data_IF_740166815330
#
_entry.id   IF_740166815330
#
_cell.length_a   1.000
_cell.length_b   1.000
_cell.length_c   1.000
_cell.angle_alpha   90.00
_cell.angle_beta   90.00
_cell.angle_gamma   90.00
#
_symmetry.space_group_name_H-M   'P 1'
#
loop_
_entity.id
_entity.type
_entity.pdbx_description
1 polymer ?
#
# COMPACT_ATOMS: atom_id res chain seq x y z
N UNK A 1 -22.71 -7.24 -23.09
CA UNK A 1 -21.42 -7.69 -22.57
C UNK A 1 -21.51 -7.39 -21.17
N UNK A 2 -21.48 -8.05 -20.24
CA UNK A 2 -20.92 -7.45 -18.81
C UNK A 2 -19.50 -8.05 -18.59
N UNK A 3 -18.56 -8.05 -18.71
CA UNK A 3 -17.40 -8.14 -18.84
C UNK A 3 -17.48 -8.64 -17.04
N UNK A 4 -17.48 -9.70 -16.62
CA UNK A 4 -17.09 -9.41 -15.03
C UNK A 4 -15.77 -9.50 -14.96
N UNK A 5 -15.14 -8.32 -14.58
CA UNK A 5 -13.58 -8.13 -14.51
C UNK A 5 -13.40 -8.70 -13.31
N UNK A 6 -12.35 -9.36 -13.24
CA UNK A 6 -11.85 -10.61 -11.90
C UNK A 6 -10.70 -9.02 -11.29
N UNK A 7 -11.81 -8.57 -10.46
CA UNK A 7 -11.27 -7.37 -8.99
C UNK A 7 -10.83 -7.71 -8.09
N UNK A 8 -9.96 -7.08 -7.48
CA UNK A 8 -9.07 -7.79 -6.28
C UNK A 8 -8.60 -6.96 -5.54
N UNK A 9 -8.84 -6.40 -4.27
CA UNK A 9 -8.29 -5.56 -3.48
C UNK A 9 -7.79 -6.24 -1.92
N UNK A 10 -6.82 -5.98 -1.76
CA UNK A 10 -5.70 -6.23 -0.69
C UNK A 10 -5.12 -4.29 -0.05
N UNK A 11 -5.53 -4.45 0.98
CA UNK A 11 -5.13 -3.19 2.09
C UNK A 11 -3.57 -3.28 2.49
N UNK A 12 -3.06 -3.65 2.37
CA UNK A 12 -1.48 -3.76 3.34
C UNK A 12 -1.32 -2.83 4.15
N UNK A 13 -1.21 -1.20 4.18
CA UNK A 13 -0.75 -0.73 5.04
C UNK A 13 -0.76 0.96 4.58
N UNK A 14 -1.77 1.69 4.87
CA UNK A 14 -2.08 3.18 4.35
C UNK A 14 -2.43 3.16 3.31
N UNK A 15 -1.40 3.57 2.27
CA UNK A 15 -1.75 3.70 0.95
C UNK A 15 -1.31 2.76 -0.13
N UNK A 16 -0.29 1.92 0.93
CA UNK A 16 0.41 0.03 0.07
C UNK A 16 -0.99 -0.93 0.16
N UNK A 17 -1.29 -0.77 -1.68
CA UNK A 17 -2.55 -1.45 -1.59
C UNK A 17 -1.92 -2.54 -3.24
N UNK A 18 -2.16 -3.97 -3.21
CA UNK A 18 -2.53 -4.51 -4.01
C UNK A 18 -4.18 -4.53 -4.88
N UNK A 19 -3.96 -3.74 -6.30
CA UNK A 19 -5.20 -4.05 -6.84
C UNK A 19 -4.88 -4.57 -8.20
N UNK A 20 -5.59 -5.88 -8.16
CA UNK A 20 -5.92 -6.64 -9.22
C UNK A 20 -6.94 -6.41 -9.72
N UNK A 21 -6.37 -5.99 -11.41
CA UNK A 21 -7.50 -6.00 -12.41
C UNK A 21 -7.35 -7.15 -13.86
N UNK A 22 -8.31 -8.13 -13.94
CA UNK A 22 -8.37 -9.22 -15.06
C UNK A 22 -6.82 -9.80 -14.26
N UNK A 23 -5.94 -10.32 -15.22
CA UNK A 23 -4.05 -10.41 -14.52
C UNK A 23 -3.27 -9.81 -14.18
N UNK A 24 -3.89 -9.12 -14.14
CA UNK A 24 -2.74 -7.95 -13.81
C UNK A 24 -3.04 -7.49 -12.56
N UNK A 25 -1.92 -7.28 -11.69
CA UNK A 25 -1.94 -6.74 -9.84
C UNK A 25 -0.98 -6.00 -9.86
N UNK A 26 -1.73 -4.92 -9.58
CA UNK A 26 -0.72 -3.68 -9.51
C UNK A 26 -0.25 -3.38 -7.75
N UNK A 27 0.96 -2.61 -7.40
CA UNK A 27 1.46 -2.39 -6.34
C UNK A 27 1.10 -0.81 -6.22
N UNK A 28 0.18 -0.90 -5.41
CA UNK A 28 0.35 1.27 -5.39
C UNK A 28 0.43 1.83 -4.24
N UNK A 29 1.56 2.87 -4.05
CA UNK A 29 2.39 3.43 -3.23
C UNK A 29 3.04 2.59 -2.07
N UNK A 30 3.85 2.44 -2.73
CA UNK A 30 4.30 1.28 -1.28
C UNK A 30 5.66 1.62 -0.67
N UNK A 31 5.15 1.59 0.88
CA UNK A 31 6.00 2.22 2.25
C UNK A 31 6.31 1.42 2.89
N UNK A 32 7.68 0.47 2.72
CA UNK A 32 8.43 -0.93 3.45
C UNK A 32 8.84 -0.35 4.73
N UNK A 33 9.04 1.20 4.79
CA UNK A 33 9.98 1.33 6.61
C UNK A 33 9.21 0.26 7.66
N UNK A 34 10.14 -0.05 8.38
CA UNK A 34 9.64 -0.68 10.18
C UNK A 34 8.87 0.37 10.40
N UNK A 35 7.96 -0.20 11.47
CA UNK A 35 7.14 0.69 12.40
C UNK A 35 8.00 1.48 13.45
N UNK A 36 7.32 2.73 13.18
CA UNK A 36 8.95 4.28 13.73
C UNK A 36 9.75 4.17 13.14
N UNK A 37 10.50 4.22 12.41
CA UNK A 37 11.87 3.94 11.29
C UNK A 37 11.84 5.34 10.79
N UNK A 38 10.78 6.50 10.71
CA UNK A 38 10.73 7.28 9.59
C UNK A 38 10.28 8.24 10.93
N UNK A 39 10.91 9.73 10.80
CA UNK A 39 10.07 11.06 11.71
C UNK A 39 8.88 11.37 11.54
N UNK A 40 8.01 11.84 12.51
CA UNK A 40 6.68 12.65 12.35
C UNK A 40 7.26 13.59 11.51
N UNK A 41 5.64 13.53 10.28
CA UNK A 41 5.40 14.66 9.58
C UNK A 41 5.48 15.93 10.69
N UNK A 42 6.57 16.83 9.76
CA UNK A 42 6.91 18.58 10.25
C UNK A 42 4.93 19.12 9.94
N UNK A 43 4.78 19.97 10.75
CA UNK A 43 3.60 21.39 10.90
C UNK A 43 2.68 20.33 11.08
N UNK A 44 2.40 18.86 11.31
CA UNK A 44 1.27 18.42 11.80
C UNK A 44 1.12 18.21 13.20
N UNK A 45 -0.39 17.87 13.32
CA UNK A 45 -0.39 17.58 15.19
C UNK A 45 0.00 16.39 15.77
N UNK A 46 0.65 15.10 14.78
CA UNK A 46 1.12 13.90 15.48
C UNK A 46 1.98 13.96 15.23
N UNK A 47 3.13 14.10 16.43
CA UNK A 47 4.45 14.18 16.80
C UNK A 47 4.85 12.51 16.25
N UNK A 48 3.77 11.61 16.09
CA UNK A 48 4.63 10.07 16.19
C UNK A 48 5.05 9.47 15.28
N UNK A 49 6.52 9.08 15.37
CA UNK A 49 7.13 8.38 14.13
C UNK A 49 6.61 7.50 13.75
N UNK A 50 6.41 7.42 12.64
CA UNK A 50 5.61 6.81 11.57
C UNK A 50 6.27 5.48 10.79
N UNK A 51 6.01 4.61 10.09
CA UNK A 51 4.72 4.00 10.14
C UNK A 51 4.27 4.01 11.47
N UNK A 52 3.30 3.64 11.96
CA UNK A 52 2.56 3.48 12.88
C UNK A 52 2.33 1.80 13.53
N UNK A 53 2.33 0.98 13.02
CA UNK A 53 1.68 -0.03 12.97
C UNK A 53 3.13 -0.87 11.80
N UNK A 54 3.47 -1.96 12.23
CA UNK A 54 4.02 -2.59 11.42
C UNK A 54 3.25 -3.23 10.01
N UNK A 55 4.03 -3.93 9.29
CA UNK A 55 3.91 -4.56 7.96
C UNK A 55 3.20 -5.60 8.10
N UNK A 56 1.96 -5.83 7.87
CA UNK A 56 1.12 -7.06 7.55
C UNK A 56 2.19 -8.30 6.96
N UNK A 57 1.77 -9.11 7.20
CA UNK A 57 1.87 -10.48 6.76
C UNK A 57 1.27 -10.67 5.05
N UNK A 58 1.91 -10.08 4.08
CA UNK A 58 0.59 -10.27 3.07
C UNK A 58 1.80 -10.42 2.22
N UNK A 59 1.19 -11.14 1.11
CA UNK A 59 1.82 -11.48 -0.88
C UNK A 59 2.30 -9.86 -1.37
N UNK A 60 3.34 -9.47 -1.37
CA UNK A 60 3.21 -8.18 -2.01
C UNK A 60 3.71 -8.59 -3.70
N UNK A 61 3.47 -9.58 -3.93
CA UNK A 61 3.64 -10.13 -5.47
C UNK A 61 3.19 -9.33 -6.44
N UNK A 62 3.71 -8.87 -7.93
CA UNK A 62 2.77 -7.73 -8.48
C UNK A 62 3.67 -7.84 -9.72
N UNK A 63 2.85 -7.28 -10.84
CA UNK A 63 3.53 -7.33 -11.74
C UNK A 63 4.16 -6.00 -12.16
N UNK A 64 3.21 -4.54 -11.87
CA UNK A 64 3.68 -3.53 -12.10
C UNK A 64 3.37 -2.71 -10.62
N UNK A 65 4.43 -1.65 -10.38
CA UNK A 65 3.86 -0.72 -9.17
C UNK A 65 3.41 0.80 -9.92
N UNK A 66 2.54 1.34 -9.19
CA UNK A 66 1.74 2.72 -9.24
C UNK A 66 2.61 3.98 -7.88
N UNK A 67 2.90 4.73 -8.38
CA UNK A 67 3.35 5.71 -7.60
C UNK A 67 2.66 6.79 -7.93
N UNK A 68 1.88 7.32 -7.39
CA UNK A 68 0.61 8.70 -7.45
C UNK A 68 1.15 9.83 -7.20
N UNK A 69 2.50 9.69 -6.70
CA UNK A 69 3.52 11.32 -6.28
C UNK A 69 4.79 10.90 -5.66
#
# INVERSE_FOLDING_TARGET
>A
MSTDAALDVTLARNATVLATVDETTFLVDPLFAEEGALPPIDDTPNDRNNPLVPMPDVDLSHDAVVVTH
#
